data_IF_132676880113
#
_entry.id   IF_132676880113
#
_cell.length_a   1.000
_cell.length_b   1.000
_cell.length_c   1.000
_cell.angle_alpha   90.00
_cell.angle_beta   90.00
_cell.angle_gamma   90.00
#
_symmetry.space_group_name_H-M   'P 1'
#
loop_
_entity.id
_entity.type
_entity.pdbx_description
1 polymer ?
#
# COMPACT_ATOMS: atom_id res chain seq x y z
N UNK A 1 -3.92 -12.15 -3.83
CA UNK A 1 -4.05 -13.50 -5.07
C UNK A 1 -3.45 -12.51 -6.23
N UNK A 2 -1.32 -12.79 -6.79
CA UNK A 2 -1.09 -12.32 -7.79
C UNK A 2 -1.76 -12.77 -8.88
N UNK A 3 -3.35 -13.35 -9.33
CA UNK A 3 -3.06 -13.14 -10.56
C UNK A 3 -4.55 -12.52 -11.08
N UNK A 4 -4.95 -11.94 -9.90
CA UNK A 4 -6.28 -10.50 -9.41
C UNK A 4 -5.82 -9.77 -10.36
N UNK A 5 -4.61 -8.80 -10.67
CA UNK A 5 -4.07 -7.78 -11.25
C UNK A 5 -3.63 -7.73 -12.82
N UNK A 6 -4.27 -9.41 -13.27
CA UNK A 6 -4.50 -9.03 -15.17
C UNK A 6 -4.88 -8.64 -15.58
N UNK A 7 -6.04 -8.05 -15.16
CA UNK A 7 -6.96 -6.52 -15.72
C UNK A 7 -5.83 -5.49 -15.94
N UNK A 8 -4.99 -5.26 -15.13
CA UNK A 8 -3.95 -3.99 -15.47
C UNK A 8 -2.99 -4.38 -16.57
N UNK A 9 -2.51 -5.45 -16.40
CA UNK A 9 -1.85 -6.06 -17.79
C UNK A 9 -2.46 -6.11 -19.16
N UNK A 10 -4.16 -6.36 -18.94
CA UNK A 10 -4.61 -6.58 -20.11
C UNK A 10 -5.05 -5.65 -21.30
N UNK A 11 -4.10 -4.26 -21.23
CA UNK A 11 -4.42 -3.45 -22.03
C UNK A 11 -2.89 -2.79 -22.94
N UNK A 12 -1.84 -3.90 -21.84
CA UNK A 12 -0.33 -3.30 -22.73
C UNK A 12 -0.15 -4.32 -23.30
N UNK A 13 0.89 -4.45 -24.75
CA UNK A 13 1.52 -5.18 -25.45
C UNK A 13 2.42 -6.07 -24.45
N UNK A 14 2.34 -7.64 -25.27
CA UNK A 14 2.94 -8.57 -24.39
C UNK A 14 4.53 -8.45 -24.33
N UNK A 15 5.01 -7.79 -25.18
CA UNK A 15 6.45 -6.91 -25.28
C UNK A 15 6.85 -5.89 -24.53
N UNK A 16 6.33 -5.36 -23.64
CA UNK A 16 6.09 -4.26 -22.84
C UNK A 16 6.62 -4.58 -21.37
N UNK A 17 7.54 -3.93 -21.05
CA UNK A 17 8.09 -4.70 -19.51
C UNK A 17 7.61 -4.33 -18.56
N UNK A 18 6.36 -3.75 -18.65
CA UNK A 18 4.98 -3.62 -17.87
C UNK A 18 4.03 -4.88 -17.51
N UNK A 19 3.74 -5.12 -19.18
CA UNK A 19 2.98 -6.65 -19.22
C UNK A 19 3.25 -7.72 -18.14
N UNK A 20 4.75 -7.78 -17.49
CA UNK A 20 5.06 -8.82 -16.69
C UNK A 20 4.74 -8.26 -15.30
N UNK A 21 3.57 -8.36 -14.96
CA UNK A 21 2.82 -8.49 -13.26
C UNK A 21 3.97 -9.18 -12.42
N UNK A 22 5.26 -9.76 -12.21
CA UNK A 22 6.20 -10.00 -11.62
C UNK A 22 7.44 -9.26 -11.75
N UNK A 23 7.41 -8.33 -13.07
CA UNK A 23 8.57 -7.83 -13.59
C UNK A 23 8.69 -6.15 -12.14
N UNK A 24 10.01 -6.03 -12.09
CA UNK A 24 10.17 -4.56 -11.17
C UNK A 24 9.72 -3.32 -12.08
N UNK A 25 9.29 -3.49 -13.68
CA UNK A 25 8.78 -2.48 -14.24
C UNK A 25 7.21 -2.30 -13.91
N UNK A 26 6.78 -3.51 -13.44
CA UNK A 26 5.29 -3.61 -13.24
C UNK A 26 4.77 -2.59 -11.66
N UNK A 27 4.35 -1.23 -11.91
CA UNK A 27 3.89 -0.46 -10.90
C UNK A 27 2.00 -0.50 -11.19
N UNK A 28 1.32 -1.49 -10.66
CA UNK A 28 0.19 -0.58 -11.08
C UNK A 28 -0.89 -0.12 -9.85
N UNK A 29 0.32 -0.02 -8.51
CA UNK A 29 -0.39 0.58 -7.58
C UNK A 29 -0.27 1.64 -7.43
N UNK A 30 -1.10 2.33 -6.55
CA UNK A 30 -1.43 3.49 -6.67
C UNK A 30 -0.25 4.78 -5.68
N UNK A 31 -0.25 3.83 -5.06
CA UNK A 31 0.48 4.79 -3.61
C UNK A 31 1.84 4.00 -3.13
N UNK A 32 2.83 4.67 -2.93
CA UNK A 32 4.14 4.30 -2.71
C UNK A 32 4.63 4.59 -1.13
N UNK A 33 5.01 3.96 -0.48
CA UNK A 33 4.96 4.45 0.84
C UNK A 33 6.82 3.81 1.73
N UNK A 34 7.59 4.54 1.36
CA UNK A 34 9.44 4.25 1.66
C UNK A 34 10.04 3.95 2.82
N UNK A 35 8.76 3.21 3.56
CA UNK A 35 8.84 2.64 4.67
C UNK A 35 9.38 0.96 4.78
N UNK A 36 10.34 0.44 5.59
CA UNK A 36 10.68 -0.62 5.66
C UNK A 36 10.86 -1.02 7.23
N UNK A 37 10.79 -2.16 7.50
CA UNK A 37 10.90 -2.90 8.74
C UNK A 37 11.53 -4.41 9.06
N UNK A 38 13.03 -4.38 9.19
CA UNK A 38 13.77 -5.48 9.59
C UNK A 38 13.17 -6.19 10.78
N UNK A 39 13.12 -7.22 10.48
CA UNK A 39 12.66 -8.46 11.86
C UNK A 39 13.87 -8.98 12.25
N UNK A 40 14.34 -9.40 13.41
CA UNK A 40 14.95 -10.86 13.80
C UNK A 40 14.51 -11.85 14.09
N UNK A 41 14.68 -13.08 13.08
CA UNK A 41 13.75 -14.21 12.91
C UNK A 41 13.76 -14.95 14.61
N UNK A 42 15.23 -14.86 14.86
CA UNK A 42 15.02 -15.47 16.37
C UNK A 42 14.84 -14.78 17.35
N UNK A 43 14.82 -13.58 17.84
CA UNK A 43 14.91 -12.78 19.07
C UNK A 43 13.28 -12.24 18.75
N UNK A 44 12.88 -11.87 17.78
CA UNK A 44 11.39 -10.95 17.38
C UNK A 44 11.95 -9.78 17.03
N UNK A 45 13.07 -8.74 17.63
CA UNK A 45 13.16 -7.49 17.74
C UNK A 45 13.05 -6.60 16.36
N UNK A 46 12.80 -5.59 16.54
CA UNK A 46 13.03 -4.62 14.87
C UNK A 46 13.16 -3.84 15.55
N UNK A 47 13.37 -3.36 14.13
CA UNK A 47 14.00 -1.90 13.47
C UNK A 47 13.27 -1.63 12.02
N UNK A 48 13.12 0.27 12.18
CA UNK A 48 12.30 0.62 11.31
C UNK A 48 13.25 1.62 10.32
N UNK A 49 12.85 2.01 8.72
CA UNK A 49 13.45 3.01 8.36
C UNK A 49 12.32 3.50 7.60
N UNK A 50 12.80 4.84 7.31
CA UNK A 50 11.55 5.63 6.50
C UNK A 50 12.95 6.75 5.37
N UNK A 51 12.68 6.11 4.38
CA UNK A 51 13.45 7.50 3.40
C UNK A 51 12.51 8.45 2.77
N UNK A 52 12.46 9.61 3.87
CA UNK A 52 12.12 10.98 3.02
C UNK A 52 12.16 11.43 1.72
N UNK A 53 11.89 10.61 0.74
CA UNK A 53 12.04 11.25 -0.61
C UNK A 53 11.02 10.46 -1.59
N UNK A 54 10.44 11.18 -2.26
CA UNK A 54 9.40 11.13 -3.73
C UNK A 54 9.57 11.08 -4.77
N UNK A 55 10.96 10.75 -4.98
CA UNK A 55 11.48 10.14 -6.60
C UNK A 55 11.10 8.50 -6.54
N UNK A 56 11.37 8.47 -7.90
CA UNK A 56 11.49 6.33 -7.79
C UNK A 56 12.54 6.05 -7.53
N UNK A 57 12.22 5.21 -6.24
CA UNK A 57 12.84 4.43 -5.65
C UNK A 57 13.04 2.85 -6.14
N UNK A 58 14.49 2.46 -5.56
CA UNK A 58 14.60 1.01 -6.23
C UNK A 58 15.06 0.40 -4.85
N UNK A 59 14.56 -0.59 -4.76
CA UNK A 59 15.28 -1.41 -2.95
C UNK A 59 15.20 -2.90 -3.82
N UNK A 60 16.82 -3.15 -3.30
CA UNK A 60 17.12 -4.46 -3.72
C UNK A 60 17.82 -5.08 -2.40
N UNK A 61 17.07 -6.21 -2.50
CA UNK A 61 16.97 -7.33 -1.32
C UNK A 61 17.52 -8.38 -1.69
N UNK A 62 18.44 -8.53 -2.46
CA UNK A 62 19.22 -10.16 -3.22
C UNK A 62 20.29 -10.37 -2.44
N UNK A 63 20.90 -9.13 -1.80
CA UNK A 63 22.24 -9.62 -0.91
C UNK A 63 21.79 -10.46 0.36
N UNK A 64 22.19 -11.47 0.62
CA UNK A 64 22.45 -12.06 2.32
C UNK A 64 22.93 -11.44 3.31
N UNK A 65 23.91 -10.05 2.82
CA UNK A 65 24.59 -9.06 3.74
C UNK A 65 23.52 -7.62 4.07
N UNK A 66 22.91 -7.63 3.18
CA UNK A 66 22.10 -6.29 3.70
C UNK A 66 21.12 -5.75 1.97
N UNK A 67 20.52 -4.47 2.23
CA UNK A 67 19.68 -4.13 0.88
C UNK A 67 19.93 -2.74 0.66
N UNK A 68 20.04 -2.65 -0.60
CA UNK A 68 20.27 -1.21 -1.35
C UNK A 68 18.87 -0.54 -1.33
N UNK A 69 19.23 0.89 -0.62
CA UNK A 69 17.78 1.64 -1.73
C UNK A 69 18.72 2.80 -2.79
N UNK A 70 18.60 2.70 -3.55
CA UNK A 70 18.60 4.29 -4.49
C UNK A 70 17.43 4.59 -5.00
N UNK A 71 17.33 6.18 -4.94
CA UNK A 71 16.53 7.12 -5.60
C UNK A 71 17.05 7.70 -6.65
N UNK A 72 16.31 8.22 -7.65
CA UNK A 72 16.67 8.54 -9.06
C UNK A 72 16.97 9.93 -9.48
N UNK A 73 16.94 10.75 -7.82
CA UNK A 73 17.27 12.18 -7.84
C UNK A 73 16.53 12.65 -5.62
N UNK A 74 16.70 13.64 -5.80
CA UNK A 74 15.97 14.20 -4.47
C UNK A 74 17.50 14.10 -3.58
N UNK A 75 16.63 14.71 -2.20
CA UNK A 75 17.98 14.17 -0.79
C UNK A 75 17.92 13.40 -0.30
N UNK A 76 19.30 12.31 0.12
CA UNK A 76 18.81 10.98 1.07
C UNK A 76 18.57 11.61 2.73
N UNK A 77 17.45 11.34 2.87
CA UNK A 77 16.38 11.74 4.18
C UNK A 77 16.06 10.42 5.01
N UNK A 78 17.02 9.90 5.80
CA UNK A 78 16.58 8.59 6.06
C UNK A 78 15.96 8.69 7.34
N UNK A 79 14.99 8.39 8.29
CA UNK A 79 14.69 7.95 9.56
C UNK A 79 14.42 6.74 10.19
N UNK A 80 15.68 6.99 11.55
CA UNK A 80 15.27 5.24 11.86
C UNK A 80 14.89 5.13 12.91
N UNK A 81 13.87 3.90 12.97
CA UNK A 81 13.45 3.50 14.19
C UNK A 81 13.78 2.78 15.28
N UNK A 82 14.57 2.56 16.36
CA UNK A 82 14.96 1.87 16.82
C UNK A 82 14.91 0.51 17.22
N UNK A 83 12.94 0.71 17.44
CA UNK A 83 12.22 -0.99 18.00
C UNK A 83 12.36 -0.95 19.88
N UNK A 84 12.81 -1.66 20.06
CA UNK A 84 12.56 -3.51 19.45
C UNK A 84 11.25 -4.05 18.67
N UNK A 85 10.47 -3.24 19.63
CA UNK A 85 9.10 -3.66 19.35
C UNK A 85 7.94 -2.66 18.57
N UNK A 86 7.26 -3.46 17.30
CA UNK A 86 6.48 -2.99 15.93
C UNK A 86 6.00 -2.08 16.65
N UNK A 87 5.37 -1.68 17.65
CA UNK A 87 4.48 -0.53 18.07
C UNK A 87 5.47 0.45 18.60
N UNK A 88 6.21 0.24 18.95
CA UNK A 88 7.43 1.91 19.49
C UNK A 88 7.65 1.97 18.03
N UNK A 89 7.69 1.37 17.23
CA UNK A 89 8.54 1.70 15.69
C UNK A 89 6.82 2.85 14.85
N UNK A 90 6.65 1.87 14.76
CA UNK A 90 4.50 2.52 14.46
C UNK A 90 4.38 3.76 14.78
N UNK A 91 4.53 4.20 16.45
CA UNK A 91 4.39 5.45 17.24
C UNK A 91 5.75 6.09 16.94
N UNK A 92 6.70 5.79 16.40
CA UNK A 92 7.50 6.85 16.17
C UNK A 92 7.57 7.68 14.75
N UNK A 93 6.87 6.47 13.58
CA UNK A 93 6.59 6.16 12.42
C UNK A 93 5.76 7.46 12.62
N UNK A 94 4.60 7.35 12.85
CA UNK A 94 3.17 8.02 12.68
C UNK A 94 3.18 9.54 13.84
N UNK A 95 3.64 9.24 14.44
CA UNK A 95 4.02 10.42 15.13
C UNK A 95 5.12 11.75 14.11
N UNK A 96 6.20 10.80 13.37
CA UNK A 96 6.82 11.84 11.74
C UNK A 96 5.62 12.46 11.11
N UNK A 97 5.04 10.90 10.58
CA UNK A 97 4.53 11.18 9.16
C UNK A 97 2.96 11.69 9.70
N UNK A 98 2.30 11.08 10.63
CA UNK A 98 0.79 11.82 11.02
C UNK A 98 -0.07 10.61 11.37
N UNK A 99 -0.54 10.68 12.70
CA UNK A 99 -1.74 9.67 12.82
C UNK A 99 -2.79 9.24 11.90
N UNK A 100 -3.94 8.24 11.81
CA UNK A 100 -4.48 7.67 10.90
C UNK A 100 -6.21 8.83 11.42
N UNK A 101 -6.67 9.82 11.30
CA UNK A 101 -7.49 10.38 11.96
C UNK A 101 -8.67 9.97 12.39
N UNK A 102 -9.24 9.96 13.29
CA UNK A 102 -10.81 8.83 13.60
C UNK A 102 -11.87 8.80 12.24
N UNK A 103 -11.79 8.05 12.03
CA UNK A 103 -13.01 7.40 10.75
C UNK A 103 -14.22 8.15 11.35
N UNK A 104 -15.38 8.38 10.85
CA UNK A 104 -16.74 8.11 11.44
C UNK A 104 -17.30 7.27 11.20
N UNK A 105 -18.20 6.57 11.87
CA UNK A 105 -18.62 5.29 12.54
C UNK A 105 -19.39 5.01 11.32
N UNK A 106 -20.30 5.69 10.46
CA UNK A 106 -20.72 5.14 8.94
C UNK A 106 -19.34 4.53 8.10
N UNK A 107 -17.89 5.14 7.94
CA UNK A 107 -17.20 4.47 7.47
C UNK A 107 -16.79 3.26 7.58
N UNK A 108 -16.55 2.86 9.06
CA UNK A 108 -16.83 0.88 9.34
C UNK A 108 -18.00 0.06 8.74
N UNK A 109 -18.62 0.47 8.34
CA UNK A 109 -19.88 -0.33 8.04
C UNK A 109 -19.80 -0.45 6.58
N UNK A 110 -20.75 -1.47 6.11
CA UNK A 110 -20.44 -2.24 4.32
C UNK A 110 -21.03 -0.87 3.75
N UNK A 111 -20.05 -0.52 2.33
CA UNK A 111 -20.25 0.38 1.49
C UNK A 111 -20.28 -0.45 0.30
N UNK A 112 -21.60 0.09 -0.66
CA UNK A 112 -22.23 -0.76 -1.94
C UNK A 112 -21.73 0.45 -2.61
N UNK A 113 -20.91 0.08 -3.82
CA UNK A 113 -19.92 0.70 -5.03
C UNK A 113 -20.15 -0.29 -6.09
N UNK A 114 -20.57 0.79 -7.44
CA UNK A 114 -20.21 -0.05 -8.51
C UNK A 114 -19.68 0.79 -9.61
N UNK A 115 -18.92 1.13 -10.53
CA UNK A 115 -19.06 1.97 -11.61
C UNK A 115 -20.13 1.73 -12.84
N UNK A 116 -21.32 2.17 -12.80
CA UNK A 116 -22.40 2.33 -13.18
C UNK A 116 -22.76 3.85 -13.29
N UNK A 117 -23.51 4.34 -14.58
CA UNK A 117 -24.72 5.34 -14.79
C UNK A 117 -26.40 5.15 -13.84
N UNK A 118 -26.05 6.00 -12.57
CA UNK A 118 -27.37 5.73 -11.90
C UNK A 118 -28.46 6.88 -12.17
N UNK A 119 -29.90 6.15 -11.98
CA UNK A 119 -31.06 7.20 -11.70
C UNK A 119 -30.87 7.44 -10.31
N UNK A 120 -32.20 8.28 -9.79
CA UNK A 120 -32.49 8.53 -8.55
C UNK A 120 -33.10 6.78 -8.16
N UNK A 121 -34.03 6.07 -9.10
CA UNK A 121 -34.65 5.19 -8.87
C UNK A 121 -34.22 3.91 -8.81
N UNK A 122 -32.62 3.80 -9.27
CA UNK A 122 -31.70 2.61 -8.77
C UNK A 122 -31.20 2.56 -7.49
N UNK A 123 -30.88 4.08 -6.63
CA UNK A 123 -30.64 3.91 -5.87
C UNK A 123 -31.54 3.58 -4.53
N UNK A 124 -32.78 3.70 -4.90
CA UNK A 124 -33.71 3.93 -4.13
C UNK A 124 -34.52 2.50 -3.86
N UNK A 125 -34.49 1.71 -4.93
CA UNK A 125 -34.35 0.31 -5.18
C UNK A 125 -33.50 -0.86 -4.72
N UNK A 126 -32.16 -0.35 -4.71
CA UNK A 126 -30.65 -0.93 -4.16
C UNK A 126 -31.31 -0.78 -2.94
N UNK A 127 -31.36 0.44 -2.12
CA UNK A 127 -31.55 0.79 -0.87
C UNK A 127 -33.03 -0.34 -0.25
N UNK A 128 -33.97 -0.67 -1.14
CA UNK A 128 -34.73 -1.24 -0.52
C UNK A 128 -34.26 -2.93 -0.50
N UNK A 129 -33.80 -3.26 -1.45
CA UNK A 129 -33.39 -4.75 -2.00
C UNK A 129 -32.55 -5.16 -0.43
N UNK A 130 -31.41 -4.01 -0.01
CA UNK A 130 -30.48 -4.52 0.73
C UNK A 130 -31.36 -4.38 1.99
N UNK A 131 -32.36 -3.56 2.26
CA UNK A 131 -33.13 -3.51 3.73
C UNK A 131 -34.05 -5.29 3.66
N UNK A 132 -34.58 -5.84 2.78
CA UNK A 132 -35.02 -6.73 2.50
C UNK A 132 -34.28 -7.96 2.70
N UNK A 133 -33.14 -8.13 2.13
CA UNK A 133 -32.42 -8.91 2.34
C UNK A 133 -31.70 -9.06 3.68
N UNK A 134 -32.30 -8.26 4.29
CA UNK A 134 -31.23 -7.97 5.77
C UNK A 134 -29.96 -8.15 6.00
N UNK A 135 -29.31 -7.15 4.64
CA UNK A 135 -27.72 -7.19 4.59
C UNK A 135 -27.33 -5.70 4.72
#
# INVERSE_FOLDING_TARGET
DPTAAGEFTAVVPGDDPRADRTGTAFDPYYISIPFLYHQDAATGAASGSFIDNGYRGHYDFTSPDGYRARFDAGQYTEYVFAGPDIPDILEGYTWLTGRTPLPPVWALGYHQCRWARYTQDDIVDLATTIRDLDI
#
